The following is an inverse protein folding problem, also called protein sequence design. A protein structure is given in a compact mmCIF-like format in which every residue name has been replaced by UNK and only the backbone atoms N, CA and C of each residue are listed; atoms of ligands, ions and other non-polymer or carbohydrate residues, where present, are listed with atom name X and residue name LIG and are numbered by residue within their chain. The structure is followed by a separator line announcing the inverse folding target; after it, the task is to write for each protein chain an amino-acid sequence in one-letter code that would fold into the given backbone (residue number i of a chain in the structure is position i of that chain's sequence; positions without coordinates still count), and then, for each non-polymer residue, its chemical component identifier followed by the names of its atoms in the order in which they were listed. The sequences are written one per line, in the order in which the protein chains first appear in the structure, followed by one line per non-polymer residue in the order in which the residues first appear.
data_IF_003930768485
#
_entry.id   IF_003930768485
#
_cell.length_a   1.000
_cell.length_b   1.000
_cell.length_c   1.000
_cell.angle_alpha   90.00
_cell.angle_beta   90.00
_cell.angle_gamma   90.00
#
_symmetry.space_group_name_H-M   'P 1'
#
loop_
_entity.id
_entity.type
_entity.pdbx_description
1 polymer ?
#
# COMPACT_ATOMS: atom_id res chain seq x y z
N UNK A 1 -2.57 9.83 22.06
CA UNK A 1 -1.15 9.63 21.58
C UNK A 1 -1.47 9.11 19.96
N UNK A 2 -0.96 9.80 18.88
CA UNK A 2 -1.37 9.43 18.02
C UNK A 2 0.25 8.20 17.61
N UNK A 3 -0.54 6.90 16.72
CA UNK A 3 -0.10 6.24 16.27
C UNK A 3 0.67 6.32 14.55
N UNK A 4 1.13 5.41 14.43
CA UNK A 4 1.49 5.57 13.29
C UNK A 4 1.23 4.25 12.16
N UNK A 5 1.15 4.42 10.93
CA UNK A 5 1.11 3.63 10.13
C UNK A 5 1.94 3.40 8.91
N UNK A 6 2.40 2.49 8.32
CA UNK A 6 3.15 2.52 7.31
C UNK A 6 2.82 1.76 5.99
N UNK A 7 3.78 1.92 4.83
CA UNK A 7 3.61 1.92 3.22
C UNK A 7 4.86 1.07 3.19
N UNK A 8 4.75 -0.06 2.05
CA UNK A 8 5.62 -0.63 1.48
C UNK A 8 5.31 -1.73 0.41
N UNK A 9 6.13 -1.96 -0.59
CA UNK A 9 5.94 -2.54 -1.36
C UNK A 9 5.87 -4.23 -1.07
N UNK A 10 5.77 -5.56 -1.57
CA UNK A 10 6.00 -6.94 -1.59
C UNK A 10 7.36 -7.06 -1.41
N UNK A 11 8.04 -6.69 -2.57
CA UNK A 11 9.33 -7.00 -2.61
C UNK A 11 10.32 -6.40 -1.55
N UNK A 12 9.77 -5.32 -1.23
CA UNK A 12 10.75 -4.35 -0.43
C UNK A 12 10.35 -4.50 1.14
N UNK A 13 9.27 -5.46 1.21
CA UNK A 13 9.17 -5.93 2.85
C UNK A 13 10.15 -6.67 3.89
N UNK A 14 10.96 -7.40 3.07
CA UNK A 14 12.17 -7.91 3.72
C UNK A 14 11.74 -9.36 5.15
N UNK A 15 12.00 -8.91 5.95
CA UNK A 15 11.73 -9.74 7.18
C UNK A 15 10.84 -9.48 8.09
N UNK A 16 10.02 -8.08 7.57
CA UNK A 16 8.98 -7.21 8.07
C UNK A 16 7.30 -7.77 8.10
N UNK A 17 7.39 -8.71 7.70
CA UNK A 17 5.89 -9.59 7.41
C UNK A 17 5.10 -9.31 8.49
N UNK A 18 5.76 -9.90 9.81
CA UNK A 18 5.11 -10.06 10.74
C UNK A 18 4.19 -8.89 11.30
N UNK A 19 3.94 -7.74 10.82
CA UNK A 19 3.32 -6.36 11.19
C UNK A 19 2.33 -6.39 9.82
N UNK A 20 2.66 -6.69 8.71
CA UNK A 20 2.18 -6.58 7.23
C UNK A 20 0.85 -7.10 7.21
N UNK A 21 -0.06 -5.72 6.66
CA UNK A 21 -1.12 -6.12 5.87
C UNK A 21 -1.25 -5.76 4.34
N UNK A 22 -2.20 -6.81 3.37
CA UNK A 22 -2.27 -6.46 2.37
C UNK A 22 -3.05 -5.95 2.03
N UNK A 23 -2.83 -4.51 1.49
CA UNK A 23 -4.00 -3.83 0.75
C UNK A 23 -3.91 -4.11 -1.32
N UNK A 24 -4.18 -5.65 -0.71
CA UNK A 24 -4.81 -5.90 -2.47
C UNK A 24 -5.21 -7.63 -1.98
N UNK A 25 -6.48 -7.75 -2.67
CA UNK A 25 -6.76 -9.23 -2.64
C UNK A 25 -5.65 -10.27 -3.28
N UNK A 26 -5.20 -10.06 -4.11
CA UNK A 26 -4.14 -11.19 -4.79
C UNK A 26 -2.48 -10.43 -4.38
N UNK A 27 -1.86 -11.53 -3.56
CA UNK A 27 -0.84 -10.83 -3.69
C UNK A 27 0.19 -12.52 -4.10
N UNK A 28 1.67 -11.44 -3.97
CA UNK A 28 2.79 -12.72 -4.63
C UNK A 28 2.88 -13.59 -4.39
N UNK A 29 3.08 -15.28 -5.00
CA UNK A 29 3.56 -16.47 -4.26
C UNK A 29 4.53 -16.37 -3.01
N UNK A 30 4.52 -16.82 -1.93
CA UNK A 30 5.14 -17.27 -0.42
C UNK A 30 4.51 -16.09 0.58
N UNK A 31 3.74 -15.48 -0.17
CA UNK A 31 3.35 -14.34 1.02
C UNK A 31 1.63 -14.40 1.39
N UNK A 32 1.20 -14.34 2.49
CA UNK A 32 -0.36 -14.95 3.09
C UNK A 32 -0.57 -13.70 4.29
N UNK A 33 -0.08 -12.72 3.87
CA UNK A 33 -0.70 -11.46 4.84
C UNK A 33 -2.01 -11.33 5.22
N UNK A 34 -2.58 -11.08 6.13
CA UNK A 34 -4.04 -10.64 6.67
C UNK A 34 -4.44 -9.71 5.37
N UNK A 35 -5.49 -9.18 5.07
CA UNK A 35 -5.64 -8.57 3.96
C UNK A 35 -6.59 -7.33 4.52
N UNK A 36 -6.45 -6.13 4.32
CA UNK A 36 -7.39 -5.17 4.52
C UNK A 36 -8.20 -4.83 3.44
N UNK A 37 -9.42 -5.97 3.60
CA UNK A 37 -10.44 -5.59 2.51
C UNK A 37 -11.20 -4.22 2.48
N UNK A 38 -11.22 -3.44 3.67
CA UNK A 38 -11.96 -1.80 3.13
C UNK A 38 -10.75 -1.00 2.58
N UNK A 39 -9.42 -1.64 2.15
CA UNK A 39 -8.93 -0.65 1.66
C UNK A 39 -8.40 -0.77 0.32
N UNK A 40 -8.78 -2.44 -0.24
CA UNK A 40 -8.72 -3.01 -1.45
C UNK A 40 -9.36 -2.23 -2.73
N UNK A 41 -8.78 -2.13 -3.67
CA UNK A 41 -9.15 -1.59 -5.15
C UNK A 41 -10.36 -2.47 -5.55
N UNK A 42 -11.35 -2.50 -5.68
CA UNK A 42 -12.35 -3.56 -6.48
C UNK A 42 -11.41 -4.21 -7.71
N UNK A 43 -12.25 -5.89 -7.77
CA UNK A 43 -10.80 -6.22 -8.55
C UNK A 43 -10.97 -6.29 -10.08
N UNK A 44 -12.03 -5.63 -10.46
CA UNK A 44 -12.14 -5.37 -11.73
C UNK A 44 -11.83 -4.04 -12.08
N UNK A 45 -11.58 -2.94 -11.30
CA UNK A 45 -10.78 -1.76 -11.47
C UNK A 45 -9.54 -2.04 -11.61
N UNK A 46 -8.78 -2.86 -10.61
CA UNK A 46 -7.73 -3.10 -10.74
C UNK A 46 -7.05 -3.78 -12.36
N UNK A 47 -7.68 -4.43 -12.75
CA UNK A 47 -7.31 -4.98 -13.70
C UNK A 47 -7.55 -4.17 -14.91
N UNK A 48 -8.38 -3.34 -15.07
CA UNK A 48 -8.34 -2.58 -16.09
C UNK A 48 -7.64 -1.41 -16.07
N UNK A 49 -6.67 -0.81 -14.57
CA UNK A 49 -5.70 -0.09 -15.02
C UNK A 49 -4.33 -0.80 -15.39
N UNK A 50 -4.50 -2.07 -14.72
CA UNK A 50 -3.25 -2.90 -15.51
C UNK A 50 -3.32 -3.17 -16.88
N UNK A 51 -4.61 -3.38 -17.44
CA UNK A 51 -5.09 -3.36 -19.14
C UNK A 51 -4.56 -2.13 -19.65
N UNK A 52 -4.11 -1.08 -19.20
CA UNK A 52 -4.18 0.26 -19.57
C UNK A 52 -5.43 1.09 -19.94
N UNK A 53 -6.53 0.37 -20.08
CA UNK A 53 -7.97 0.76 -19.79
C UNK A 53 -8.56 1.71 -18.62
N UNK A 54 -7.68 1.92 -17.76
CA UNK A 54 -7.71 2.99 -17.31
C UNK A 54 -6.33 3.68 -16.91
N UNK A 55 -6.69 5.30 -17.02
CA UNK A 55 -5.46 6.08 -16.71
C UNK A 55 -4.98 6.14 -15.28
N UNK A 56 -4.13 6.60 -14.54
CA UNK A 56 -3.89 6.85 -13.05
C UNK A 56 -4.69 8.07 -12.46
N UNK A 57 -4.96 8.53 -13.27
CA UNK A 57 -5.66 9.64 -12.66
C UNK A 57 -7.35 9.36 -12.55
N UNK A 58 -7.89 8.80 -13.57
CA UNK A 58 -9.28 7.62 -13.50
C UNK A 58 -8.87 6.79 -11.72
N UNK A 59 -7.61 6.27 -12.30
CA UNK A 59 -8.24 4.99 -11.05
C UNK A 59 -7.91 5.63 -9.77
N UNK A 60 -7.52 6.79 -9.82
CA UNK A 60 -7.01 7.90 -8.19
C UNK A 60 -8.57 8.22 -7.99
N UNK A 61 -9.16 9.04 -9.19
CA UNK A 61 -10.58 9.81 -8.84
C UNK A 61 -11.39 8.78 -7.95
N UNK A 62 -11.85 7.13 -8.77
CA UNK A 62 -12.61 6.42 -8.92
C UNK A 62 -12.17 5.75 -7.06
N UNK A 63 -10.86 5.47 -7.08
CA UNK A 63 -10.33 4.88 -5.14
C UNK A 63 -11.11 5.46 -4.30
N UNK A 64 -10.54 6.75 -4.82
CA UNK A 64 -10.77 7.91 -3.49
C UNK A 64 -11.77 7.83 -2.98
N UNK A 65 -13.46 7.85 -3.73
CA UNK A 65 -14.45 7.55 -3.41
C UNK A 65 -14.71 7.38 -2.23
N UNK A 66 -14.08 6.23 -1.89
CA UNK A 66 -14.04 5.19 -0.76
C UNK A 66 -13.51 5.83 0.35
N UNK A 67 -12.74 7.15 0.46
CA UNK A 67 -11.88 7.92 1.56
C UNK A 67 -13.23 8.63 2.51
N UNK A 68 -14.53 9.04 1.29
CA UNK A 68 -15.47 10.21 1.44
C UNK A 68 -16.33 8.49 2.47
N UNK A 69 -16.66 7.69 2.68
CA UNK A 69 -17.40 6.91 3.61
C UNK A 69 -16.59 6.32 4.83
N UNK A 70 -15.46 6.22 4.70
CA UNK A 70 -14.21 5.49 5.76
C UNK A 70 -13.73 6.37 6.27
N UNK A 71 -13.52 6.33 7.86
CA UNK A 71 -13.42 7.32 9.09
C UNK A 71 -11.34 7.05 9.05
N UNK A 72 -10.68 8.28 9.07
CA UNK A 72 -9.36 8.30 8.91
C UNK A 72 -9.08 8.07 9.73
N UNK A 73 -9.55 8.37 11.25
CA UNK A 73 -9.30 8.19 12.42
C UNK A 73 -9.22 6.63 12.69
N UNK A 74 -10.41 6.15 12.78
CA UNK A 74 -10.90 4.62 12.63
C UNK A 74 -9.50 3.29 12.40
N UNK A 75 -9.75 4.21 10.71
CA UNK A 75 -8.37 3.16 9.63
C UNK A 75 -7.11 3.72 10.62
N UNK A 76 -6.46 4.79 10.39
CA UNK A 76 -5.12 5.02 11.85
C UNK A 76 -5.17 4.27 12.86
N UNK A 77 -6.02 4.16 13.52
CA UNK A 77 -5.89 3.36 14.98
C UNK A 77 -6.04 1.72 14.89
N UNK A 78 -6.62 1.41 13.69
CA UNK A 78 -6.81 -0.12 13.40
C UNK A 78 -5.41 -0.79 12.96
N UNK A 79 -5.06 0.08 11.92
CA UNK A 79 -3.58 -0.52 11.37
C UNK A 79 -2.54 0.28 12.03
N UNK A 80 -2.24 1.24 13.47
CA UNK A 80 -1.18 1.75 14.03
C UNK A 80 -0.12 0.70 14.01
N UNK A 81 1.12 0.97 13.89
CA UNK A 81 2.13 0.38 14.04
C UNK A 81 2.24 -1.10 12.91
N UNK A 82 1.22 -0.90 12.22
CA UNK A 82 1.18 -1.79 10.81
C UNK A 82 1.12 -1.29 9.50
N UNK A 83 2.21 -2.29 8.70
CA UNK A 83 2.80 -1.56 7.31
C UNK A 83 1.67 -1.97 6.13
N UNK A 84 1.24 -1.55 5.79
CA UNK A 84 0.27 -1.13 4.57
C UNK A 84 0.93 -1.92 3.09
N UNK A 85 0.61 -2.80 2.20
CA UNK A 85 1.45 -3.69 1.42
C UNK A 85 0.93 -3.45 0.13
N UNK A 86 1.29 -2.79 -0.90
CA UNK A 86 1.07 -3.32 -2.32
C UNK A 86 2.00 -3.64 -3.29
N UNK A 87 1.69 -4.13 -4.57
CA UNK A 87 2.59 -4.38 -5.58
C UNK A 87 3.80 -3.56 -5.79
N UNK A 88 3.51 -2.64 -6.26
CA UNK A 88 4.04 -1.50 -6.93
C UNK A 88 4.73 -0.83 -6.14
N UNK A 89 6.41 -1.11 -6.53
CA UNK A 89 8.02 -0.82 -5.86
C UNK A 89 7.71 0.64 -6.58
N UNK A 90 9.56 0.82 -7.25
CA UNK A 90 9.77 1.92 -8.02
C UNK A 90 10.24 2.00 -9.24
N UNK A 91 10.61 2.75 -10.45
CA UNK A 91 10.55 3.02 -11.07
C UNK A 91 12.18 2.80 -11.45
N UNK A 92 13.07 3.50 -10.64
CA UNK A 92 14.36 3.81 -10.70
C UNK A 92 15.40 2.43 -9.91
N UNK A 93 16.33 2.41 -9.88
CA UNK A 93 17.18 1.48 -8.83
C UNK A 93 17.58 2.21 -7.70
N UNK A 94 17.23 3.35 -7.53
CA UNK A 94 18.19 4.06 -6.20
C UNK A 94 16.41 4.46 -5.48
N UNK A 95 15.64 3.62 -6.14
CA UNK A 95 14.23 3.64 -5.01
C UNK A 95 13.71 5.15 -5.02
N UNK A 96 14.17 6.03 -5.73
CA UNK A 96 13.86 7.87 -5.69
C UNK A 96 12.41 8.00 -6.26
N UNK A 97 11.83 7.06 -7.82
CA UNK A 97 10.81 7.65 -8.02
C UNK A 97 9.95 6.33 -8.04
N UNK A 98 8.83 6.92 -7.18
CA UNK A 98 7.94 5.39 -6.72
C UNK A 98 6.97 5.12 -8.28
N UNK A 99 7.01 4.26 -8.29
CA UNK A 99 5.75 3.81 -9.27
C UNK A 99 4.43 4.18 -8.75
N UNK A 100 3.31 4.63 -9.47
CA UNK A 100 1.97 4.09 -8.94
C UNK A 100 1.34 3.28 -8.65
N UNK A 101 0.82 3.55 -7.41
CA UNK A 101 0.18 2.36 -6.10
C UNK A 101 -0.83 3.08 -5.37
N UNK A 102 -2.03 2.25 -5.53
CA UNK A 102 -3.15 2.68 -4.37
C UNK A 102 -2.55 2.64 -2.89
N UNK A 103 -1.58 2.38 -2.16
CA UNK A 103 -1.05 2.78 -0.99
C UNK A 103 -0.21 4.24 -1.29
N UNK A 104 -0.28 4.40 -1.63
CA UNK A 104 0.37 6.40 -1.87
C UNK A 104 -1.11 7.28 -1.53
N UNK A 105 -1.94 6.73 -2.49
CA UNK A 105 -3.47 7.30 -1.83
C UNK A 105 -4.00 7.33 -0.50
N UNK A 106 -3.55 6.27 0.15
CA UNK A 106 -3.80 5.66 1.47
C UNK A 106 -3.31 6.80 2.46
N UNK A 107 -1.71 6.84 1.85
CA UNK A 107 -0.81 7.51 2.60
C UNK A 107 -1.01 9.47 2.76
N UNK A 108 -1.54 9.54 1.64
CA UNK A 108 -1.50 11.32 1.27
C UNK A 108 -2.64 11.25 2.42
N UNK A 109 -4.07 10.15 1.96
CA UNK A 109 -5.26 10.59 2.56
C UNK A 109 -5.37 10.60 4.15
N UNK A 110 -4.46 9.79 4.64
CA UNK A 110 -4.09 9.83 6.21
C UNK A 110 -3.65 11.51 6.64
N UNK A 111 -2.38 11.55 5.85
CA UNK A 111 -1.66 12.64 6.22
C UNK A 111 -2.26 13.96 5.83
N UNK A 112 -3.42 14.29 5.53
CA UNK A 112 -4.21 15.34 5.40
C UNK A 112 -5.24 15.67 6.27
N UNK A 113 -5.59 14.31 6.41
CA UNK A 113 -5.89 13.96 7.97
C UNK A 113 -5.44 14.65 9.40
N UNK A 114 -4.51 14.45 9.55
CA UNK A 114 -3.51 14.85 10.18
C UNK A 114 -3.55 13.41 11.19
N UNK A 115 -2.86 12.37 10.20
CA UNK A 115 -2.51 11.16 10.66
C UNK A 115 -1.43 10.76 10.27
N UNK A 116 0.05 10.25 11.24
CA UNK A 116 1.31 10.20 10.53
C UNK A 116 1.41 8.62 9.51
N UNK A 117 1.48 9.05 8.45
CA UNK A 117 2.23 7.76 7.48
C UNK A 117 3.35 8.21 6.48
N UNK A 118 4.03 6.99 6.82
CA UNK A 118 5.50 6.53 6.26
C UNK A 118 5.72 5.97 5.09
N UNK A 119 6.14 5.95 4.23
CA UNK A 119 7.12 4.49 3.01
C UNK A 119 7.94 4.32 3.75
N UNK A 120 8.01 2.71 4.14
CA UNK A 120 9.47 2.44 4.48
C UNK A 120 10.38 2.55 3.59
N UNK A 121 11.91 2.21 3.83
CA UNK A 121 13.01 1.75 2.81
C UNK A 121 12.63 0.90 2.47
N UNK A 122 13.00 0.21 1.16
CA UNK A 122 12.87 -1.70 0.82
C UNK A 122 13.85 -2.00 2.00
N UNK A 123 14.04 -3.09 2.40
CA UNK A 123 14.85 -3.72 2.76
C UNK A 123 15.88 -4.52 1.79
N UNK A 124 17.00 -4.53 1.53
CA UNK A 124 17.94 -5.59 0.19
C UNK A 124 17.36 -7.17 0.43
N UNK A 125 17.23 -7.34 -0.87
CA UNK A 125 17.43 -9.35 -0.45
C UNK A 125 18.15 -9.46 -0.09
N UNK A 126 17.68 -10.78 0.92
CA UNK A 126 18.76 -11.62 1.59
C UNK A 126 19.84 -11.84 0.34
N UNK A 127 21.09 -11.79 0.32
CA UNK A 127 21.98 -12.48 -0.72
C UNK A 127 21.54 -13.76 0.38
N UNK A 128 21.93 -15.01 -0.86
CA UNK A 128 22.25 -16.36 -0.17
C UNK A 128 23.75 -16.36 -0.20
N UNK A 129 23.82 -16.16 1.40
CA UNK A 129 25.18 -17.13 1.60
C UNK A 129 25.50 -18.35 1.34
N UNK A 130 26.14 -18.52 0.08
CA UNK A 130 26.93 -19.49 -0.39
C UNK A 130 27.97 -20.33 0.73
#
# INVERSE_FOLDING_TARGET
MTGKVYTCYFSGLGDRSGRAVSVSFQQPPGFKLPIARELCPPFGMYWKFLRGRMSEAQFSQIYSIRFGVLDPAEIANRYDGMILVSWEGYVDKDKTVPKFSHRHLIAEWLRKNGFECEELDPMPRRKKVL
#
